data_IF_880386131937
#
_entry.id   IF_880386131937
#
_cell.length_a   1.000
_cell.length_b   1.000
_cell.length_c   1.000
_cell.angle_alpha   90.00
_cell.angle_beta   90.00
_cell.angle_gamma   90.00
#
_symmetry.space_group_name_H-M   'P 1'
#
loop_
_entity.id
_entity.type
_entity.pdbx_description
1 polymer ?
#
# COMPACT_ATOMS: atom_id res chain seq x y z
N UNK A 1 -47.16 -37.99 -25.28
CA UNK A 1 -47.02 -39.45 -25.31
C UNK A 1 -45.56 -39.89 -25.36
N UNK A 2 -44.50 -40.16 -24.45
CA UNK A 2 -43.98 -41.44 -24.25
C UNK A 2 -43.77 -42.96 -25.30
N UNK A 3 -42.60 -43.34 -26.04
CA UNK A 3 -41.90 -44.06 -25.88
C UNK A 3 -40.93 -44.52 -26.54
N UNK A 4 -39.54 -44.85 -25.02
CA UNK A 4 -38.72 -45.65 -24.56
C UNK A 4 -39.47 -47.18 -24.71
N UNK A 5 -38.92 -48.56 -24.60
CA UNK A 5 -37.63 -48.59 -24.65
C UNK A 5 -37.25 -50.27 -25.38
N UNK A 6 -36.02 -50.48 -25.40
CA UNK A 6 -35.32 -51.84 -25.99
C UNK A 6 -33.90 -52.41 -26.08
N UNK A 7 -33.32 -53.09 -25.27
CA UNK A 7 -33.56 -54.07 -24.64
C UNK A 7 -32.86 -55.09 -25.00
N UNK A 8 -32.03 -55.79 -24.88
CA UNK A 8 -30.74 -56.81 -24.79
C UNK A 8 -29.74 -56.96 -24.10
N UNK A 9 -28.85 -57.71 -22.93
CA UNK A 9 -29.04 -58.71 -22.48
C UNK A 9 -28.66 -59.85 -23.22
N UNK A 10 -27.71 -60.65 -23.43
CA UNK A 10 -26.45 -60.50 -21.68
C UNK A 10 -25.19 -61.13 -22.16
N UNK A 11 -24.44 -61.25 -21.44
CA UNK A 11 -24.07 -62.52 -20.45
C UNK A 11 -22.98 -62.64 -19.77
N UNK A 12 -22.94 -63.04 -18.37
CA UNK A 12 -21.72 -62.98 -17.52
C UNK A 12 -20.43 -64.18 -18.05
N UNK A 13 -19.47 -63.73 -17.87
CA UNK A 13 -18.32 -64.77 -18.44
C UNK A 13 -16.63 -65.05 -17.97
N UNK A 14 -16.95 -64.32 -16.58
CA UNK A 14 -15.66 -64.83 -15.67
C UNK A 14 -13.85 -64.50 -15.62
N UNK A 15 -13.42 -64.87 -14.96
CA UNK A 15 -11.84 -65.02 -14.67
C UNK A 15 -10.93 -63.89 -14.21
N UNK A 16 -10.74 -63.97 -12.72
CA UNK A 16 -8.96 -63.83 -12.59
C UNK A 16 -8.16 -62.39 -12.68
N UNK A 17 -7.76 -61.92 -11.96
CA UNK A 17 -6.32 -61.14 -11.27
C UNK A 17 -5.73 -60.57 -12.04
N UNK A 18 -5.34 -59.03 -11.60
CA UNK A 18 -3.95 -58.64 -10.99
C UNK A 18 -4.27 -57.24 -10.17
N UNK A 19 -3.58 -56.95 -9.96
CA UNK A 19 -3.37 -55.39 -9.48
C UNK A 19 -3.26 -54.71 -10.40
N UNK A 20 -3.17 -53.36 -10.30
CA UNK A 20 -2.41 -52.30 -9.61
C UNK A 20 -3.15 -51.20 -8.62
N UNK A 21 -3.32 -50.73 -7.25
CA UNK A 21 -4.10 -50.22 -6.75
C UNK A 21 -3.28 -48.59 -6.98
N UNK A 22 -3.61 -47.59 -7.57
CA UNK A 22 -3.78 -46.51 -8.37
C UNK A 22 -3.63 -45.31 -6.82
N UNK A 23 -2.09 -45.29 -5.92
CA UNK A 23 -2.03 -44.34 -5.02
C UNK A 23 -1.98 -42.78 -5.28
N UNK A 24 -3.21 -42.59 -4.93
CA UNK A 24 -3.36 -41.00 -5.29
C UNK A 24 -2.48 -39.97 -3.99
N UNK A 25 -1.13 -39.63 -5.16
CA UNK A 25 -0.45 -38.34 -4.69
C UNK A 25 -1.21 -37.83 -4.62
N UNK A 26 -1.32 -36.97 -3.36
CA UNK A 26 -1.47 -35.93 -2.71
C UNK A 26 -0.64 -34.78 -2.67
N UNK A 27 -0.29 -34.26 -3.94
CA UNK A 27 0.94 -33.47 -3.98
C UNK A 27 0.08 -31.76 -2.60
N UNK A 28 0.78 -32.32 -1.47
CA UNK A 28 0.85 -31.30 -1.25
C UNK A 28 2.00 -29.60 -1.58
N UNK A 29 0.73 -28.43 -2.67
CA UNK A 29 1.73 -27.69 -2.96
C UNK A 29 1.70 -26.54 -2.28
N UNK A 30 2.55 -26.34 -0.99
CA UNK A 30 3.01 -25.43 -0.56
C UNK A 30 3.39 -24.12 -0.97
N UNK A 31 1.64 -23.67 -1.16
CA UNK A 31 1.79 -22.19 -1.32
C UNK A 31 2.91 -21.25 -0.77
N UNK A 32 3.95 -21.43 -1.01
CA UNK A 32 4.40 -20.08 -0.66
C UNK A 32 3.89 -18.46 -0.36
N UNK A 33 3.45 -18.51 0.38
CA UNK A 33 2.97 -16.41 0.88
C UNK A 33 4.43 -15.88 0.42
N UNK A 34 4.67 -15.87 -1.14
CA UNK A 34 5.42 -14.60 -1.04
C UNK A 34 4.80 -13.95 -0.84
N UNK A 35 4.96 -12.77 -0.15
CA UNK A 35 4.73 -11.53 0.24
C UNK A 35 4.88 -10.58 -0.93
N UNK A 36 4.07 -10.30 -1.64
CA UNK A 36 4.13 -9.79 -2.81
C UNK A 36 4.76 -8.40 -2.70
N UNK A 37 6.15 -8.12 -2.66
CA UNK A 37 6.48 -6.71 -2.94
C UNK A 37 5.72 -5.90 -3.77
N UNK A 38 4.91 -4.83 -2.99
CA UNK A 38 3.99 -3.71 -3.89
C UNK A 38 5.04 -3.43 -5.27
N UNK A 39 4.19 -3.59 -6.08
CA UNK A 39 4.58 -3.14 -7.26
C UNK A 39 4.92 -1.73 -7.76
N UNK A 40 6.37 -1.64 -8.06
CA UNK A 40 6.99 -0.08 -7.47
C UNK A 40 8.36 -0.07 -6.35
N UNK A 41 8.74 -1.59 -6.05
CA UNK A 41 10.21 -1.45 -5.20
C UNK A 41 11.02 -0.92 -5.98
N UNK A 42 11.39 -0.41 -6.98
CA UNK A 42 12.18 0.29 -7.63
C UNK A 42 11.98 1.81 -7.94
N UNK A 43 10.32 2.28 -6.95
CA UNK A 43 9.83 3.71 -7.47
C UNK A 43 10.31 4.41 -6.52
N UNK A 44 11.42 5.31 -7.01
CA UNK A 44 12.07 6.72 -6.53
C UNK A 44 11.10 7.52 -5.81
N UNK A 45 11.48 7.11 -4.01
CA UNK A 45 10.47 8.32 -3.10
C UNK A 45 10.80 9.60 -3.52
N UNK A 46 9.80 10.85 -3.55
CA UNK A 46 9.61 11.77 -3.53
C UNK A 46 9.17 12.54 -2.63
N UNK A 47 10.28 13.34 -1.64
CA UNK A 47 9.11 14.10 -0.31
C UNK A 47 8.62 14.97 -0.95
N UNK A 48 7.56 14.37 -0.39
CA UNK A 48 6.31 15.48 -0.73
C UNK A 48 5.75 16.89 0.25
N UNK A 49 6.71 16.53 1.34
CA UNK A 49 5.88 17.71 2.68
C UNK A 49 7.13 17.39 3.28
N UNK A 50 6.92 18.56 4.23
CA UNK A 50 8.33 18.43 5.46
C UNK A 50 7.33 19.26 6.46
N UNK A 51 7.81 18.62 7.52
CA UNK A 51 7.00 19.29 8.99
C UNK A 51 7.58 19.62 10.28
N UNK A 52 7.93 20.54 10.69
CA UNK A 52 8.76 20.88 11.91
C UNK A 52 8.17 20.11 13.40
N UNK A 53 8.91 19.63 14.06
CA UNK A 53 7.72 19.38 15.19
C UNK A 53 8.66 20.18 16.70
N UNK A 54 8.82 20.05 17.63
CA UNK A 54 9.76 20.17 19.16
C UNK A 54 10.62 19.18 19.06
N UNK A 55 12.13 19.85 18.39
CA UNK A 55 12.97 18.80 17.93
C UNK A 55 13.65 17.66 17.39
N UNK A 56 11.76 17.54 16.28
CA UNK A 56 11.83 16.58 14.85
C UNK A 56 11.47 16.62 13.72
N UNK A 57 12.43 16.55 12.79
CA UNK A 57 11.61 16.67 11.64
C UNK A 57 10.81 15.63 11.75
N UNK A 58 9.86 15.96 10.68
CA UNK A 58 8.77 15.15 9.94
C UNK A 58 8.38 15.06 8.57
N UNK A 59 8.43 14.25 7.85
CA UNK A 59 8.21 14.30 5.95
C UNK A 59 7.51 13.20 5.55
N UNK A 60 6.70 13.73 4.42
CA UNK A 60 5.97 12.46 3.74
C UNK A 60 6.10 12.42 2.62
N UNK A 61 6.22 11.10 1.75
CA UNK A 61 7.12 10.99 0.73
C UNK A 61 5.96 10.15 -0.43
N UNK A 62 6.15 10.27 -1.53
CA UNK A 62 4.79 9.64 -2.04
C UNK A 62 5.64 8.86 -3.52
N UNK A 63 5.75 7.76 -4.53
CA UNK A 63 5.79 7.38 -5.12
C UNK A 63 5.88 8.14 -6.68
N UNK A 64 7.31 8.26 -7.14
CA UNK A 64 7.60 9.15 -8.43
C UNK A 64 6.42 9.01 -9.40
N UNK A 65 5.73 7.95 -9.86
CA UNK A 65 4.97 7.74 -10.74
C UNK A 65 3.49 8.75 -9.90
N UNK A 66 3.53 8.57 -9.25
CA UNK A 66 1.95 9.93 -8.24
C UNK A 66 2.39 11.31 -8.87
N UNK A 67 3.41 11.60 -8.54
CA UNK A 67 4.34 12.91 -8.26
C UNK A 67 4.09 13.77 -9.24
N UNK A 68 4.95 13.08 -10.19
CA UNK A 68 4.74 13.82 -11.85
C UNK A 68 4.16 12.98 -12.50
N UNK A 69 2.82 12.72 -11.98
CA UNK A 69 1.77 12.21 -13.23
C UNK A 69 0.90 14.13 -13.72
N UNK A 70 0.33 14.19 -14.97
CA UNK A 70 0.21 15.55 -15.54
C UNK A 70 -0.40 16.20 -14.87
N UNK A 71 -1.22 16.03 -13.68
CA UNK A 71 -2.04 17.47 -12.76
C UNK A 71 -1.28 16.63 -11.20
N UNK A 72 -0.53 16.20 -11.04
CA UNK A 72 -0.22 15.67 -9.64
C UNK A 72 -0.73 14.33 -9.41
N UNK A 73 -1.40 14.39 -8.01
CA UNK A 73 -2.09 13.69 -7.15
C UNK A 73 -3.23 14.31 -7.51
N UNK A 74 -4.42 13.43 -7.89
CA UNK A 74 -5.57 14.00 -8.44
C UNK A 74 -6.67 13.87 -7.27
N UNK A 75 -7.62 15.14 -7.39
CA UNK A 75 -8.72 15.29 -5.92
C UNK A 75 -9.56 14.11 -6.08
N UNK A 76 -9.67 13.81 -4.93
CA UNK A 76 -10.26 12.06 -3.99
C UNK A 76 -9.29 11.17 -4.00
N UNK A 77 -8.18 11.12 -4.56
CA UNK A 77 -7.09 10.13 -5.04
C UNK A 77 -6.69 9.75 -3.67
N UNK A 78 -6.59 8.49 -3.33
CA UNK A 78 -5.51 7.98 -2.38
C UNK A 78 -4.72 7.16 -2.16
N UNK A 79 -3.03 7.32 -1.80
CA UNK A 79 -2.23 6.43 -3.02
C UNK A 79 -1.51 6.22 -1.44
N UNK A 80 -0.75 4.37 -1.71
CA UNK A 80 0.39 4.55 -0.70
C UNK A 80 1.67 5.24 -0.48
N UNK A 81 2.13 5.95 0.67
CA UNK A 81 2.97 6.69 0.58
C UNK A 81 3.99 6.74 1.94
N UNK A 82 5.08 7.10 2.21
CA UNK A 82 5.38 6.90 4.16
C UNK A 82 6.10 7.91 4.44
N UNK A 83 5.49 8.04 5.28
CA UNK A 83 5.84 8.97 6.52
C UNK A 83 7.26 8.45 7.21
N UNK A 84 8.31 9.54 7.81
CA UNK A 84 9.30 9.45 8.89
C UNK A 84 9.36 10.53 9.38
N UNK A 85 9.38 10.24 11.10
CA UNK A 85 9.86 11.14 12.04
C UNK A 85 11.15 11.05 12.29
N UNK A 86 12.13 12.01 11.31
CA UNK A 86 13.25 11.89 11.57
C UNK A 86 14.11 12.50 12.89
N UNK A 87 14.60 11.04 13.55
CA UNK A 87 15.37 10.92 14.58
C UNK A 87 16.95 11.34 14.84
N UNK A 88 17.30 11.57 13.21
CA UNK A 88 18.89 12.06 12.94
C UNK A 88 19.70 12.73 14.15
N UNK A 89 19.27 13.68 14.28
CA UNK A 89 19.89 14.96 14.86
C UNK A 89 19.91 14.33 16.77
N UNK A 90 18.95 13.21 16.97
CA UNK A 90 19.09 12.57 18.22
C UNK A 90 19.69 11.47 18.59
N UNK A 91 21.03 10.86 16.75
CA UNK A 91 21.41 10.05 16.74
C UNK A 91 20.52 8.68 16.71
N UNK A 92 19.29 8.79 16.47
CA UNK A 92 18.37 7.95 15.86
C UNK A 92 18.00 7.74 14.62
N UNK A 93 17.43 6.21 14.13
CA UNK A 93 17.34 6.49 12.67
C UNK A 93 16.58 7.29 12.11
N UNK A 94 16.48 7.31 10.63
CA UNK A 94 15.40 7.84 10.11
C UNK A 94 14.24 6.82 9.56
N UNK A 95 13.24 6.01 10.51
CA UNK A 95 12.48 5.02 10.22
C UNK A 95 11.17 5.21 8.90
N UNK A 96 11.14 4.53 7.93
CA UNK A 96 9.73 5.19 7.02
C UNK A 96 9.15 3.96 7.34
N UNK A 97 7.86 4.84 7.78
CA UNK A 97 6.14 3.83 7.87
C UNK A 97 5.51 4.28 6.65
N UNK A 98 4.64 2.64 6.71
CA UNK A 98 3.51 3.25 5.45
C UNK A 98 2.35 4.05 5.63
N UNK A 99 1.98 5.03 4.85
CA UNK A 99 0.73 5.85 5.25
C UNK A 99 -0.06 5.42 4.02
N UNK A 100 -1.25 5.78 4.59
CA UNK A 100 -2.38 6.34 3.10
C UNK A 100 -2.06 7.87 3.23
N UNK A 101 -1.75 8.55 1.58
CA UNK A 101 -2.08 10.13 1.80
C UNK A 101 -3.08 10.40 0.70
N UNK A 102 -4.35 10.87 1.35
CA UNK A 102 -5.81 10.91 0.35
C UNK A 102 -5.27 12.80 0.05
N UNK A 103 -5.49 12.93 -1.09
CA UNK A 103 -5.67 14.40 -1.88
C UNK A 103 -7.73 15.08 -1.56
N UNK A 104 -7.52 15.90 -0.45
CA UNK A 104 -9.15 16.41 -0.81
C UNK A 104 -9.66 16.47 -2.40
N UNK A 105 -10.89 16.49 -2.56
CA UNK A 105 -11.86 16.70 -2.93
C UNK A 105 -11.55 18.19 -3.69
N UNK A 106 -11.36 19.13 -2.82
CA UNK A 106 -11.19 20.71 -3.81
C UNK A 106 -9.89 21.03 -3.61
N UNK A 107 -8.86 19.89 -3.56
CA UNK A 107 -7.25 20.34 -3.38
C UNK A 107 -6.91 21.44 -2.32
N UNK A 108 -7.31 21.93 -1.48
CA UNK A 108 -7.26 22.63 0.00
C UNK A 108 -6.36 21.69 0.88
N UNK A 109 -6.26 20.53 0.97
CA UNK A 109 -5.48 19.84 1.78
C UNK A 109 -4.93 18.86 1.42
N UNK A 110 -3.89 18.04 2.07
CA UNK A 110 -4.04 16.13 1.74
C UNK A 110 -4.13 15.80 3.65
N UNK A 111 -4.90 14.52 3.65
CA UNK A 111 -5.17 13.76 4.68
C UNK A 111 -3.94 12.63 4.80
N UNK A 112 -3.51 12.52 5.78
CA UNK A 112 -2.63 11.58 6.23
C UNK A 112 -2.58 10.44 7.34
N UNK A 113 -3.39 9.04 6.79
CA UNK A 113 -3.46 8.54 7.54
C UNK A 113 -1.99 7.23 8.06
N UNK A 114 -1.97 7.98 9.33
CA UNK A 114 -0.77 6.71 9.78
C UNK A 114 -1.38 5.22 10.40
N UNK A 115 -2.06 4.44 9.79
CA UNK A 115 -2.93 3.38 10.17
C UNK A 115 -2.38 2.60 10.84
N UNK A 116 -0.64 2.01 10.62
CA UNK A 116 0.02 1.28 10.99
C UNK A 116 0.41 1.54 12.75
N UNK A 117 -0.60 2.80 13.66
CA UNK A 117 0.26 3.57 14.79
C UNK A 117 -0.94 3.70 15.56
N UNK A 118 -2.31 3.90 14.69
CA UNK A 118 -3.35 3.91 15.07
C UNK A 118 -3.76 5.43 15.23
N UNK A 119 -2.77 6.22 15.25
CA UNK A 119 -3.18 7.74 15.28
C UNK A 119 -3.99 8.15 14.56
N UNK A 120 -4.88 9.70 14.67
CA UNK A 120 -6.29 10.21 14.25
C UNK A 120 -5.72 10.47 12.62
N UNK A 121 -5.95 10.42 11.68
CA UNK A 121 -5.22 10.91 10.14
C UNK A 121 -5.50 12.80 10.14
N UNK A 122 -4.05 12.84 10.28
CA UNK A 122 -3.67 14.25 9.59
C UNK A 122 -4.36 15.24 8.78
N UNK A 123 -5.19 16.59 8.63
CA UNK A 123 -5.42 17.00 8.13
C UNK A 123 -4.61 17.96 7.68
N UNK A 124 -3.85 18.61 6.44
CA UNK A 124 -2.48 19.28 5.97
C UNK A 124 -2.96 20.07 4.89
N UNK A 125 -2.99 21.59 5.24
CA UNK A 125 -3.35 22.63 4.25
C UNK A 125 -2.29 22.30 2.99
N UNK A 126 -3.38 22.59 1.55
CA UNK A 126 -1.63 22.57 0.53
C UNK A 126 -0.74 23.65 0.05
N UNK A 127 -1.12 24.76 0.99
CA UNK A 127 -0.26 26.22 1.71
C UNK A 127 0.86 25.64 2.06
N UNK A 128 0.69 24.83 3.30
CA UNK A 128 1.40 24.37 4.42
C UNK A 128 0.55 24.93 5.91
N UNK A 129 1.25 25.09 6.84
CA UNK A 129 0.22 25.39 7.90
C UNK A 129 0.90 24.52 9.32
N UNK A 130 -0.12 24.74 10.57
CA UNK A 130 0.18 24.31 11.99
C UNK A 130 -0.92 22.80 11.90
N UNK A 131 -0.13 22.11 12.00
CA UNK A 131 -0.94 20.72 12.70
C UNK A 131 -0.93 19.96 13.60
N UNK A 132 -1.58 18.94 13.74
CA UNK A 132 -0.76 17.52 14.89
C UNK A 132 -0.85 16.20 14.04
N UNK A 133 0.55 16.14 14.34
CA UNK A 133 1.10 14.60 14.14
C UNK A 133 0.85 13.66 14.30
N UNK A 134 1.77 13.60 15.37
CA UNK A 134 1.85 12.74 16.31
C UNK A 134 1.53 13.24 18.39
N UNK A 135 0.82 13.26 19.05
CA UNK A 135 0.52 14.23 20.10
C UNK A 135 1.27 13.65 21.21
N UNK A 136 2.55 12.97 20.68
CA UNK A 136 4.10 12.85 21.70
C UNK A 136 5.22 13.65 21.38
N UNK A 137 5.21 14.06 20.18
CA UNK A 137 6.41 14.63 19.11
C UNK A 137 6.34 15.87 18.39
N UNK A 138 4.92 15.69 18.22
CA UNK A 138 4.43 16.58 16.80
C UNK A 138 3.03 16.98 16.88
N UNK A 139 1.95 17.82 17.88
CA UNK A 139 1.65 18.80 18.28
C UNK A 139 2.38 20.34 17.99
N UNK A 140 1.26 21.12 17.15
CA UNK A 140 1.73 22.26 16.77
C UNK A 140 2.78 22.29 15.97
N UNK A 141 2.84 21.10 15.19
CA UNK A 141 3.90 20.90 13.88
C UNK A 141 3.81 22.31 12.79
N UNK A 142 4.86 22.76 12.25
CA UNK A 142 4.67 23.52 11.47
C UNK A 142 5.50 23.19 9.76
N UNK A 143 4.13 22.40 8.80
CA UNK A 143 4.31 22.02 7.79
C UNK A 143 4.49 22.90 6.62
N UNK A 144 5.43 22.96 5.67
CA UNK A 144 5.42 23.62 4.77
C UNK A 144 4.54 23.47 3.72
N UNK A 145 4.12 23.87 2.37
CA UNK A 145 3.70 23.17 1.33
C UNK A 145 3.65 22.06 0.75
N UNK A 146 2.50 21.23 0.18
CA UNK A 146 2.71 20.16 0.15
C UNK A 146 3.20 20.17 -1.36
N UNK A 147 4.11 19.48 -1.56
CA UNK A 147 5.10 20.04 -2.93
C UNK A 147 5.74 21.61 -2.90
N UNK A 148 6.47 21.87 -2.10
CA UNK A 148 7.87 22.38 -1.95
C UNK A 148 8.70 22.04 -1.85
N UNK A 149 10.04 22.35 -2.47
CA UNK A 149 11.13 21.64 -2.98
C UNK A 149 11.19 20.13 -3.86
N UNK A 150 11.62 20.17 -4.67
CA UNK A 150 12.91 20.21 -5.71
C UNK A 150 13.26 21.39 -6.73
N UNK A 151 14.03 22.07 -6.45
CA UNK A 151 14.84 23.12 -7.38
C UNK A 151 15.28 22.77 -9.08
N UNK A 152 15.02 21.46 -8.80
CA UNK A 152 15.50 20.86 -10.28
C UNK A 152 14.60 20.02 -11.02
N UNK A 153 13.57 19.94 -10.67
CA UNK A 153 12.19 18.60 -11.51
C UNK A 153 11.72 19.80 -12.14
N UNK A 154 12.36 20.24 -13.38
CA UNK A 154 12.02 21.11 -14.51
C UNK A 154 13.11 21.13 -15.63
N UNK A 155 14.18 20.93 -15.52
CA UNK A 155 15.43 21.02 -16.39
C UNK A 155 15.59 20.08 -17.19
#
# INVERSE_FOLDING_TARGET
MRKQPGHAAATTGGRSLSGIGVVAAITFSVAANAAAKPPGQEAWLIRMLVCQGSGVQMEVYLPQPVVFAPHGMAAGQTVNGYYTLDLSPLNKGKGLEPVHVTMSADKRFVTVDQYTRGLPPTRIPIGGGTVDFDQRFAVDAKCGPFQAQDPNYGN
#
